data_IF_696204619595
#
_entry.id   IF_696204619595
#
_cell.length_a   1.000
_cell.length_b   1.000
_cell.length_c   1.000
_cell.angle_alpha   90.00
_cell.angle_beta   90.00
_cell.angle_gamma   90.00
#
_symmetry.space_group_name_H-M   'P 1'
#
loop_
_entity.id
_entity.type
_entity.pdbx_description
1 polymer ?
#
# COMPACT_ATOMS: atom_id res chain seq x y z
N UNK A 1 -13.25 23.19 -0.13
CA UNK A 1 -13.06 24.64 -1.33
C UNK A 1 -14.80 25.19 -1.49
N UNK A 2 -14.02 26.51 -0.97
CA UNK A 2 -14.98 27.54 -1.44
C UNK A 2 -15.17 27.79 -3.04
N UNK A 3 -16.55 27.44 -2.95
CA UNK A 3 -16.58 28.35 -4.76
C UNK A 3 -16.95 29.45 -4.72
N UNK A 4 -15.79 30.16 -5.15
CA UNK A 4 -16.45 31.58 -5.84
C UNK A 4 -17.22 31.17 -7.20
N UNK A 5 -18.02 32.42 -7.27
CA UNK A 5 -19.04 32.58 -8.44
C UNK A 5 -18.00 33.25 -9.62
N UNK A 6 -18.24 32.50 -10.90
CA UNK A 6 -17.37 32.68 -12.06
C UNK A 6 -17.29 34.34 -12.31
N UNK A 7 -18.56 35.33 -11.83
CA UNK A 7 -18.88 36.79 -12.14
C UNK A 7 -18.22 37.90 -10.81
N UNK A 8 -17.18 36.76 -10.04
CA UNK A 8 -16.46 37.52 -8.85
C UNK A 8 -15.35 37.61 -9.47
N UNK A 9 -14.71 39.40 -9.56
CA UNK A 9 -13.37 39.52 -9.90
C UNK A 9 -12.37 39.09 -8.60
N UNK A 10 -11.38 38.07 -8.71
CA UNK A 10 -10.52 38.40 -7.45
C UNK A 10 -9.05 39.12 -7.24
N UNK A 11 -9.48 40.17 -8.23
CA UNK A 11 -8.42 41.91 -8.08
C UNK A 11 -8.95 42.79 -8.72
N UNK A 12 -9.26 44.06 -8.03
CA UNK A 12 -9.11 45.10 -8.66
C UNK A 12 -8.36 45.46 -9.76
N UNK A 13 -8.72 46.52 -10.22
CA UNK A 13 -7.85 47.56 -11.29
C UNK A 13 -6.19 47.30 -10.52
N UNK A 14 -6.35 47.64 -9.34
CA UNK A 14 -4.87 48.01 -8.44
C UNK A 14 -4.25 46.99 -8.15
N UNK A 15 -4.54 45.70 -8.42
CA UNK A 15 -4.03 44.91 -8.46
C UNK A 15 -4.34 43.89 -6.72
N UNK A 16 -5.47 44.74 -5.63
CA UNK A 16 -5.44 44.43 -4.52
C UNK A 16 -6.26 43.01 -4.37
N UNK A 17 -6.41 41.88 -3.57
CA UNK A 17 -6.96 40.90 -3.70
C UNK A 17 -8.45 41.24 -2.53
N UNK A 18 -9.15 40.92 -3.77
CA UNK A 18 -10.97 41.14 -3.39
C UNK A 18 -11.28 40.02 -2.30
N UNK A 19 -12.07 40.41 -1.24
CA UNK A 19 -12.95 39.18 -0.55
C UNK A 19 -13.87 39.26 -1.11
N UNK A 20 -15.02 37.94 -1.05
CA UNK A 20 -16.42 38.09 -1.48
C UNK A 20 -16.97 38.13 0.06
N UNK A 21 -17.73 39.49 -0.20
CA UNK A 21 -18.63 39.69 1.24
C UNK A 21 -19.64 38.60 1.74
N UNK A 22 -20.25 37.89 0.83
CA UNK A 22 -21.14 36.60 0.82
C UNK A 22 -20.71 35.66 1.24
N UNK A 23 -19.40 35.34 0.97
CA UNK A 23 -19.05 33.71 0.93
C UNK A 23 -17.78 33.55 1.43
N UNK A 24 -17.16 34.93 1.46
CA UNK A 24 -15.33 34.33 1.91
C UNK A 24 -14.70 35.36 2.07
N UNK A 25 -14.30 35.30 3.40
CA UNK A 25 -12.98 35.88 4.06
C UNK A 25 -11.62 36.04 3.42
N UNK A 26 -11.51 35.19 2.67
CA UNK A 26 -10.23 34.21 2.07
C UNK A 26 -10.41 35.10 0.13
N UNK A 27 -9.06 34.83 0.09
CA UNK A 27 -8.54 35.04 -1.49
C UNK A 27 -7.37 33.69 -1.93
N UNK A 28 -8.04 33.09 -2.72
CA UNK A 28 -7.48 31.88 -2.95
C UNK A 28 -6.67 32.35 -3.81
N UNK A 29 -6.61 33.45 -4.84
CA UNK A 29 -6.20 33.50 -5.87
C UNK A 29 -4.48 34.41 -5.37
N UNK A 30 -4.94 35.22 -4.22
CA UNK A 30 -4.17 35.89 -3.80
C UNK A 30 -3.04 35.16 -2.84
N UNK A 31 -3.69 33.86 -2.09
CA UNK A 31 -2.59 32.99 -1.50
C UNK A 31 -2.14 31.88 -2.22
N UNK A 32 -2.41 31.75 -3.87
CA UNK A 32 -1.74 31.38 -4.56
C UNK A 32 -0.31 32.34 -4.88
N UNK A 33 -0.80 33.32 -5.14
CA UNK A 33 0.19 33.87 -6.03
C UNK A 33 1.33 34.74 -4.57
N UNK A 34 0.98 34.96 -3.86
CA UNK A 34 1.80 35.64 -2.70
C UNK A 34 1.61 34.74 -1.15
N UNK A 35 0.95 34.07 -0.90
CA UNK A 35 0.86 33.35 0.26
C UNK A 35 2.15 32.60 0.58
N UNK A 36 2.81 32.09 0.11
CA UNK A 36 4.58 31.57 0.60
C UNK A 36 4.13 30.39 -0.43
N UNK A 37 4.99 28.99 0.02
CA UNK A 37 5.55 28.43 -0.34
C UNK A 37 5.52 26.87 0.09
N UNK A 38 5.09 25.52 0.01
CA UNK A 38 5.67 24.49 0.69
C UNK A 38 6.60 23.86 -0.33
N UNK A 39 8.18 23.27 -0.21
CA UNK A 39 9.06 22.86 -0.75
C UNK A 39 9.35 21.51 -0.30
N UNK A 40 9.56 20.41 -0.90
CA UNK A 40 9.41 19.29 -0.63
C UNK A 40 11.13 18.71 -1.01
N UNK A 41 11.53 17.93 -0.90
CA UNK A 41 13.01 17.33 -0.84
C UNK A 41 13.59 16.11 -0.50
N UNK A 42 13.78 15.35 -1.50
CA UNK A 42 13.42 13.73 -0.96
C UNK A 42 14.52 13.04 -1.93
N UNK A 43 15.71 12.88 -1.11
CA UNK A 43 16.82 12.24 -1.01
C UNK A 43 15.85 10.51 -1.19
N UNK A 44 16.06 9.88 -2.06
CA UNK A 44 15.95 8.10 -2.44
C UNK A 44 17.47 7.58 -3.08
N UNK A 45 17.79 6.39 -2.09
CA UNK A 45 19.22 6.17 -2.34
C UNK A 45 17.90 4.13 -2.05
N UNK A 46 18.32 3.44 -3.48
CA UNK A 46 18.30 2.33 -3.08
C UNK A 46 19.22 1.42 -3.87
N UNK A 47 19.10 -0.01 -3.31
CA UNK A 47 20.41 -0.99 -4.04
C UNK A 47 19.95 -2.26 -3.68
N UNK A 48 20.31 -3.07 -4.33
CA UNK A 48 20.55 -4.86 -4.03
C UNK A 48 21.50 -5.35 -4.96
N UNK A 49 22.31 -6.30 -3.82
CA UNK A 49 23.18 -6.97 -3.94
C UNK A 49 22.71 -8.35 -4.29
N UNK A 50 22.55 -9.46 -5.60
CA UNK A 50 22.23 -10.42 -5.32
C UNK A 50 23.59 -11.77 -5.63
N UNK A 51 23.86 -12.55 -5.67
CA UNK A 51 24.94 -13.28 -5.20
C UNK A 51 24.19 -15.18 -5.64
N UNK A 52 24.82 -16.16 -6.56
CA UNK A 52 24.23 -17.12 -6.80
C UNK A 52 25.71 -17.95 -6.74
N UNK A 53 25.31 -18.76 -6.00
CA UNK A 53 26.93 -20.23 -6.15
C UNK A 53 26.32 -21.75 -6.84
N UNK A 54 26.12 -21.93 -7.50
CA UNK A 54 26.12 -23.07 -7.99
C UNK A 54 26.69 -24.37 -7.37
N UNK A 55 26.12 -24.79 -6.38
CA UNK A 55 27.29 -25.97 -5.55
C UNK A 55 27.03 -26.99 -6.48
N UNK A 56 26.22 -27.87 -6.95
CA UNK A 56 25.92 -28.80 -7.88
C UNK A 56 25.42 -28.17 -9.20
N UNK A 57 25.67 -29.11 -9.90
CA UNK A 57 24.57 -28.65 -11.53
C UNK A 57 23.15 -28.66 -11.31
N UNK A 58 22.30 -29.39 -9.99
CA UNK A 58 21.13 -29.24 -10.21
C UNK A 58 20.78 -28.63 -8.65
N UNK A 59 21.54 -28.35 -8.10
CA UNK A 59 22.05 -27.44 -6.75
C UNK A 59 22.42 -26.37 -6.79
N UNK A 60 21.39 -24.64 -6.21
CA UNK A 60 22.07 -23.80 -6.47
C UNK A 60 21.80 -22.95 -4.97
N UNK A 61 22.38 -22.11 -4.70
CA UNK A 61 22.42 -20.97 -3.32
C UNK A 61 22.11 -19.86 -4.27
N UNK A 62 20.89 -19.31 -3.64
CA UNK A 62 20.67 -17.39 -3.92
C UNK A 62 20.91 -16.79 -2.84
N UNK A 63 21.71 -15.78 -2.46
CA UNK A 63 21.50 -14.94 -1.58
C UNK A 63 21.26 -13.33 -2.43
N UNK A 64 19.88 -12.69 -1.45
CA UNK A 64 19.76 -11.30 -2.08
C UNK A 64 19.99 -10.50 -0.29
N UNK A 65 20.55 -9.06 -0.47
CA UNK A 65 20.81 -8.25 0.35
C UNK A 65 20.18 -6.63 -0.57
N UNK A 66 19.58 -6.03 -0.34
CA UNK A 66 18.97 -4.94 -0.53
C UNK A 66 18.12 -4.04 0.35
N UNK A 67 17.85 -2.95 -0.17
CA UNK A 67 17.73 -1.76 1.11
C UNK A 67 16.92 -0.45 0.11
N UNK A 68 16.27 0.41 1.05
CA UNK A 68 16.19 1.84 0.47
C UNK A 68 16.01 2.88 1.96
N UNK A 69 17.45 3.75 1.54
CA UNK A 69 17.19 4.67 2.62
C UNK A 69 16.31 6.10 2.15
N UNK A 70 15.54 6.85 2.48
CA UNK A 70 14.95 7.88 1.86
C UNK A 70 15.08 9.03 3.24
N UNK A 71 15.48 10.72 2.94
CA UNK A 71 15.20 11.50 3.12
C UNK A 71 14.65 12.53 3.27
N UNK A 72 13.61 12.70 3.85
CA UNK A 72 12.56 13.83 3.33
C UNK A 72 12.61 14.60 3.80
N UNK A 73 13.01 15.89 3.36
CA UNK A 73 12.55 17.45 3.86
C UNK A 73 11.74 17.89 3.70
N UNK A 74 11.24 19.00 4.28
CA UNK A 74 10.16 19.85 3.47
C UNK A 74 10.34 20.84 4.66
N UNK A 75 9.97 22.13 3.38
CA UNK A 75 10.40 23.87 3.81
C UNK A 75 9.30 24.57 3.32
N UNK A 76 8.25 24.73 4.69
CA UNK A 76 7.04 25.29 4.66
C UNK A 76 7.68 27.04 4.73
N UNK A 77 7.07 27.91 3.95
CA UNK A 77 6.82 29.15 3.82
C UNK A 77 5.80 29.52 3.82
N UNK A 78 5.07 30.48 4.91
CA UNK A 78 3.94 31.32 4.81
C UNK A 78 4.35 32.67 4.76
N UNK A 79 3.42 33.58 4.13
CA UNK A 79 3.95 35.29 4.08
C UNK A 79 2.51 35.93 3.97
N UNK A 80 1.90 36.85 4.53
CA UNK A 80 0.94 37.59 4.54
C UNK A 80 0.47 38.47 3.38
N UNK A 81 -0.71 37.84 3.29
CA UNK A 81 -1.70 38.73 1.87
C UNK A 81 -2.79 39.33 2.31
N UNK A 82 -2.88 40.56 1.82
CA UNK A 82 -3.88 41.39 2.61
C UNK A 82 -5.12 41.13 1.69
N UNK A 83 -6.19 41.13 2.43
CA UNK A 83 -7.52 41.72 1.38
C UNK A 83 -8.45 42.16 1.67
N UNK A 84 -9.08 43.20 0.41
CA UNK A 84 -9.87 44.06 0.58
C UNK A 84 -11.16 43.62 0.32
N UNK A 85 -12.37 44.18 0.94
CA UNK A 85 -12.42 44.98 1.69
C UNK A 85 -11.88 44.68 3.35
N UNK A 86 -11.86 43.38 3.47
CA UNK A 86 -11.13 42.78 4.92
C UNK A 86 -10.54 41.19 4.86
N UNK A 87 -9.79 41.07 5.63
CA UNK A 87 -9.23 39.73 5.69
C UNK A 87 -8.03 39.79 5.56
N UNK A 88 -6.76 38.59 6.15
CA UNK A 88 -5.81 38.41 6.05
C UNK A 88 -5.45 37.14 6.44
N UNK A 89 -4.58 36.50 5.28
CA UNK A 89 -4.07 35.34 5.14
C UNK A 89 -2.30 35.47 5.84
N UNK A 90 -2.15 34.30 6.84
CA UNK A 90 -0.24 34.35 6.97
C UNK A 90 0.17 35.59 7.60
N UNK A 91 -0.84 36.52 8.61
CA UNK A 91 -0.47 37.31 9.32
C UNK A 91 0.76 36.81 10.46
N UNK A 92 1.18 35.75 10.78
CA UNK A 92 1.99 34.91 11.79
C UNK A 92 2.96 34.83 10.94
N UNK A 93 3.60 35.33 9.72
CA UNK A 93 4.46 34.79 8.82
C UNK A 93 5.73 33.70 9.18
N UNK A 94 5.04 32.30 9.29
CA UNK A 94 5.41 31.22 9.62
C UNK A 94 6.49 30.72 8.67
N UNK A 95 7.76 30.07 9.42
CA UNK A 95 8.41 29.10 8.58
C UNK A 95 8.71 27.64 9.33
N UNK A 96 8.53 27.04 8.68
CA UNK A 96 8.47 25.55 9.09
C UNK A 96 9.82 25.08 8.16
N UNK A 97 10.53 23.72 9.44
CA UNK A 97 11.79 23.34 8.80
C UNK A 97 11.37 21.87 9.18
N UNK A 98 11.45 20.56 8.85
CA UNK A 98 10.74 19.35 8.76
C UNK A 98 11.79 18.51 7.87
N UNK A 99 12.02 17.36 8.65
CA UNK A 99 13.00 15.88 7.81
C UNK A 99 12.70 14.77 8.34
N UNK A 100 12.91 14.15 7.69
CA UNK A 100 12.06 12.56 8.16
C UNK A 100 13.34 11.73 7.25
N UNK A 101 13.78 10.69 7.92
CA UNK A 101 15.04 9.82 7.94
C UNK A 101 14.31 8.28 7.69
N UNK A 102 14.07 7.22 6.69
CA UNK A 102 13.74 6.26 6.68
C UNK A 102 14.79 4.65 6.58
N UNK A 103 15.04 3.83 6.57
CA UNK A 103 16.27 2.74 6.36
C UNK A 103 15.10 1.51 6.24
N UNK A 104 14.85 0.95 5.00
CA UNK A 104 14.26 -0.34 4.71
C UNK A 104 15.05 -1.52 4.62
N UNK A 105 15.43 -2.77 4.87
CA UNK A 105 16.50 -3.24 4.62
C UNK A 105 15.95 -4.73 4.47
N UNK A 106 16.14 -5.50 3.17
CA UNK A 106 15.56 -7.11 2.99
C UNK A 106 16.87 -7.86 2.65
N UNK A 107 16.48 -8.84 2.85
CA UNK A 107 17.89 -10.17 3.22
C UNK A 107 16.52 -11.39 3.17
N UNK A 108 17.38 -12.05 1.90
CA UNK A 108 16.50 -13.01 1.50
C UNK A 108 17.97 -14.17 1.34
N UNK A 109 17.55 -15.38 1.66
CA UNK A 109 18.45 -16.26 1.58
C UNK A 109 17.50 -17.87 1.24
N UNK A 110 17.79 -18.37 -0.13
CA UNK A 110 17.37 -19.25 -1.35
C UNK A 110 17.81 -20.50 -1.37
N UNK A 111 17.66 -21.95 -1.05
CA UNK A 111 18.19 -23.06 -1.62
C UNK A 111 17.48 -23.58 -2.55
N UNK A 112 17.55 -23.63 -4.06
CA UNK A 112 16.95 -24.26 -5.08
C UNK A 112 18.16 -25.62 -5.56
N UNK A 113 16.81 -26.36 -5.69
CA UNK A 113 16.96 -28.05 -6.48
C UNK A 113 16.52 -28.11 -7.57
N UNK A 114 17.11 -28.62 -8.78
CA UNK A 114 16.19 -28.62 -10.20
C UNK A 114 16.75 -29.80 -10.75
N UNK A 115 15.69 -30.90 -11.14
CA UNK A 115 15.90 -31.83 -11.66
C UNK A 115 14.97 -32.23 -12.93
N UNK A 116 15.38 -32.69 -14.06
CA UNK A 116 15.00 -33.68 -14.99
C UNK A 116 15.19 -34.99 -14.81
N UNK A 117 13.98 -36.11 -14.81
CA UNK A 117 14.49 -37.58 -14.95
C UNK A 117 13.22 -37.73 -16.05
N UNK A 118 14.02 -38.90 -17.24
CA UNK A 118 13.48 -38.79 -18.57
C UNK A 118 12.02 -37.78 -18.73
N UNK A 119 10.71 -38.01 -18.28
CA UNK A 119 9.75 -37.64 -18.84
C UNK A 119 9.59 -36.25 -17.70
N UNK A 120 9.99 -36.20 -16.67
CA UNK A 120 9.65 -35.59 -15.36
C UNK A 120 10.61 -34.38 -14.76
N UNK A 121 9.80 -33.67 -14.33
CA UNK A 121 11.07 -32.39 -14.08
C UNK A 121 10.47 -31.75 -12.99
N UNK A 122 11.13 -31.70 -11.84
CA UNK A 122 11.05 -31.35 -10.49
C UNK A 122 11.68 -30.07 -9.70
N UNK A 123 11.21 -29.11 -9.57
CA UNK A 123 12.38 -27.88 -9.18
C UNK A 123 11.06 -27.55 -7.72
N UNK A 124 12.38 -27.83 -6.55
CA UNK A 124 11.79 -26.97 -5.15
C UNK A 124 13.30 -26.29 -4.64
N UNK A 125 12.17 -25.21 -4.12
CA UNK A 125 12.77 -23.92 -3.29
C UNK A 125 12.73 -24.20 -2.16
N UNK A 126 13.65 -23.46 -1.02
CA UNK A 126 13.28 -23.02 0.28
C UNK A 126 14.08 -22.11 0.39
N UNK A 127 13.15 -21.10 1.20
CA UNK A 127 13.76 -19.56 1.30
C UNK A 127 13.46 -19.01 3.04
N UNK A 128 14.33 -18.38 3.25
CA UNK A 128 14.45 -17.46 4.77
C UNK A 128 14.38 -15.89 4.49
N UNK A 129 13.44 -14.95 4.90
CA UNK A 129 13.71 -13.67 4.16
C UNK A 129 13.41 -12.95 5.54
N UNK A 130 14.22 -11.70 5.77
CA UNK A 130 14.08 -10.88 6.93
C UNK A 130 13.88 -9.07 6.34
N UNK A 131 12.71 -8.62 6.87
CA UNK A 131 12.34 -7.31 6.52
C UNK A 131 12.77 -6.02 7.61
N UNK A 132 13.07 -5.10 7.88
CA UNK A 132 13.54 -4.00 8.43
C UNK A 132 13.01 -3.08 8.32
N UNK A 133 12.14 -2.17 9.00
CA UNK A 133 12.07 -0.63 8.84
C UNK A 133 11.80 -0.09 10.03
N UNK A 134 12.98 1.36 9.84
CA UNK A 134 12.94 2.10 10.60
C UNK A 134 12.89 3.64 10.15
N UNK A 135 12.14 4.73 11.20
CA UNK A 135 11.95 5.99 10.76
C UNK A 135 12.18 6.93 11.72
N UNK A 136 12.52 7.98 11.75
CA UNK A 136 12.28 9.01 12.86
C UNK A 136 12.97 10.23 11.50
N UNK A 137 12.38 11.68 12.26
CA UNK A 137 12.23 12.91 12.11
C UNK A 137 12.39 14.54 12.79
N UNK A 138 12.33 15.07 12.69
CA UNK A 138 12.08 15.88 13.70
C UNK A 138 11.33 17.26 12.77
N UNK A 139 10.50 18.41 13.18
CA UNK A 139 9.55 19.45 12.87
C UNK A 139 10.49 20.43 13.66
N UNK A 140 10.16 21.75 13.42
CA UNK A 140 10.67 23.00 13.70
C UNK A 140 10.16 23.97 12.79
N UNK A 141 9.01 24.96 13.75
CA UNK A 141 7.86 26.03 13.09
C UNK A 141 8.73 27.62 14.08
N UNK A 142 9.15 28.41 13.15
CA UNK A 142 8.50 29.60 13.76
C UNK A 142 7.53 30.46 13.11
N UNK A 143 7.09 31.84 13.56
CA UNK A 143 6.32 32.91 13.81
C UNK A 143 6.78 33.81 13.57
N UNK A 144 6.65 35.17 13.42
CA UNK A 144 6.81 36.26 13.29
C UNK A 144 8.18 36.15 12.32
N UNK A 145 8.78 36.12 11.75
CA UNK A 145 9.70 35.82 10.93
C UNK A 145 9.64 37.26 9.81
N UNK A 146 10.56 37.33 9.55
CA UNK A 146 11.04 38.28 8.84
C UNK A 146 10.12 38.69 7.36
N UNK A 147 9.48 39.47 6.95
CA UNK A 147 8.29 39.25 5.66
C UNK A 147 9.16 38.88 4.42
N UNK A 148 10.16 39.66 4.35
CA UNK A 148 11.00 39.27 3.42
C UNK A 148 11.89 37.97 2.61
N UNK A 149 12.80 37.38 3.99
CA UNK A 149 13.33 36.96 4.29
C UNK A 149 12.99 35.65 5.04
N UNK A 150 12.31 35.67 5.67
CA UNK A 150 11.49 34.74 6.94
C UNK A 150 12.48 34.17 7.96
N UNK A 151 13.35 34.96 7.98
CA UNK A 151 14.67 35.23 9.30
C UNK A 151 13.88 35.58 10.35
N UNK A 152 15.17 34.64 11.47
CA UNK A 152 14.18 35.33 12.59
C UNK A 152 14.99 36.71 12.84
N UNK A 153 13.78 37.46 13.95
CA UNK A 153 13.73 39.18 14.34
C UNK A 153 13.50 39.05 15.62
N UNK A 154 13.80 40.32 16.23
CA UNK A 154 13.74 40.20 17.68
C UNK A 154 12.01 39.64 18.09
N UNK A 155 11.26 40.03 17.21
CA UNK A 155 10.16 39.18 17.99
C UNK A 155 9.60 37.35 17.80
N UNK A 156 10.45 36.98 17.16
CA UNK A 156 9.99 35.91 16.31
C UNK A 156 10.20 34.93 17.43
N UNK A 157 8.85 33.99 17.69
CA UNK A 157 8.89 32.76 18.39
C UNK A 157 8.97 31.44 17.76
N UNK A 158 9.13 30.67 18.46
CA UNK A 158 8.87 29.20 18.17
C UNK A 158 7.75 28.64 18.74
N UNK A 159 7.17 28.55 17.43
CA UNK A 159 5.65 27.28 17.49
C UNK A 159 5.93 26.60 18.09
N UNK A 160 6.07 25.88 19.57
CA UNK A 160 5.66 25.21 20.42
C UNK A 160 5.04 24.03 19.81
N UNK A 161 3.72 24.27 19.46
CA UNK A 161 2.83 23.18 18.90
C UNK A 161 3.03 22.31 17.67
N UNK A 162 3.96 23.33 16.77
CA UNK A 162 4.83 22.78 15.41
C UNK A 162 6.45 22.23 15.56
N UNK A 163 7.03 22.49 16.80
CA UNK A 163 7.90 22.53 17.09
C UNK A 163 8.40 20.70 17.78
N UNK A 164 8.55 19.58 16.86
CA UNK A 164 8.45 18.34 17.81
C UNK A 164 9.90 17.61 17.38
N UNK A 165 10.97 17.13 18.16
CA UNK A 165 11.79 16.14 17.89
C UNK A 165 10.91 14.28 17.96
N UNK A 166 11.34 13.40 17.34
CA UNK A 166 11.20 12.15 17.04
C UNK A 166 10.00 12.16 16.14
N UNK A 167 9.32 13.08 15.70
CA UNK A 167 8.06 12.25 14.82
C UNK A 167 8.40 11.36 13.49
N UNK A 168 7.46 10.73 13.76
CA UNK A 168 7.63 9.40 12.68
C UNK A 168 8.19 8.12 13.17
N UNK A 169 8.61 8.25 14.66
CA UNK A 169 9.15 6.81 15.16
C UNK A 169 8.90 6.00 15.19
N UNK A 170 9.55 5.12 14.10
CA UNK A 170 8.59 4.17 13.84
C UNK A 170 9.53 3.02 13.55
N UNK A 171 9.59 1.77 13.59
CA UNK A 171 10.29 0.03 13.60
C UNK A 171 8.88 -0.69 13.37
N UNK A 172 9.60 -1.57 12.40
CA UNK A 172 8.98 -2.66 11.98
C UNK A 172 9.83 -3.96 11.20
N UNK A 173 9.35 -5.46 11.61
CA UNK A 173 9.88 -6.41 10.90
C UNK A 173 9.29 -7.57 10.58
N UNK A 174 9.20 -8.28 10.09
CA UNK A 174 8.99 -9.08 9.03
C UNK A 174 9.87 -10.28 8.29
N UNK A 175 9.73 -11.59 9.53
CA UNK A 175 10.78 -12.96 9.19
C UNK A 175 9.64 -13.72 8.53
N UNK A 176 10.30 -14.31 7.54
CA UNK A 176 9.37 -15.02 6.47
C UNK A 176 10.14 -16.56 6.58
N UNK A 177 9.51 -17.60 6.25
CA UNK A 177 9.72 -19.02 6.07
C UNK A 177 8.98 -19.44 4.98
N UNK A 178 9.66 -20.01 3.68
CA UNK A 178 8.48 -20.28 2.60
C UNK A 178 9.32 -21.01 1.47
N UNK A 179 8.40 -22.03 0.76
CA UNK A 179 8.84 -22.65 0.67
C UNK A 179 7.76 -23.83 -1.38
N UNK A 180 8.45 -23.73 -2.16
CA UNK A 180 7.61 -23.90 -3.20
C UNK A 180 8.37 -24.79 -4.56
N UNK A 181 7.14 -25.50 -4.46
CA UNK A 181 7.52 -26.90 -5.43
C UNK A 181 6.51 -27.00 -6.96
N UNK A 182 7.27 -27.09 -7.68
CA UNK A 182 7.04 -27.53 -9.01
C UNK A 182 7.67 -28.90 -9.36
N UNK A 183 6.17 -29.32 -10.44
CA UNK A 183 6.37 -30.66 -10.80
C UNK A 183 5.88 -30.41 -12.08
N UNK A 184 6.62 -31.06 -13.34
CA UNK A 184 5.78 -31.29 -14.67
C UNK A 184 6.01 -32.63 -14.90
N UNK A 185 4.78 -33.14 -16.15
CA UNK A 185 5.09 -34.26 -16.65
C UNK A 185 5.00 -34.41 -17.96
N UNK A 186 5.89 -34.40 -18.40
CA UNK A 186 5.49 -34.69 -20.19
C UNK A 186 5.63 -33.42 -20.77
N UNK A 187 5.84 -32.28 -19.72
CA UNK A 187 5.93 -30.95 -20.39
C UNK A 187 4.04 -30.81 -20.82
N UNK A 188 2.80 -31.63 -19.96
CA UNK A 188 1.54 -31.42 -19.94
C UNK A 188 0.62 -30.97 -18.67
N UNK A 189 0.98 -31.83 -17.83
CA UNK A 189 0.34 -31.82 -16.38
C UNK A 189 1.61 -31.31 -15.97
N UNK A 190 1.35 -30.29 -14.79
CA UNK A 190 2.01 -29.01 -14.37
C UNK A 190 1.41 -28.98 -12.63
N UNK A 191 1.70 -28.80 -12.02
CA UNK A 191 1.39 -28.84 -10.43
C UNK A 191 2.51 -28.22 -9.62
N UNK A 192 2.38 -27.15 -8.99
CA UNK A 192 2.57 -26.65 -7.99
C UNK A 192 1.77 -26.56 -6.72
N UNK A 193 2.59 -26.23 -5.72
CA UNK A 193 2.22 -26.42 -4.36
C UNK A 193 3.14 -25.35 -3.87
N UNK A 194 2.69 -24.36 -2.81
CA UNK A 194 3.68 -23.18 -2.22
C UNK A 194 3.02 -23.55 -0.83
N UNK A 195 3.89 -23.23 0.69
CA UNK A 195 3.59 -22.60 1.56
C UNK A 195 4.79 -21.60 2.33
N UNK A 196 4.16 -20.67 3.19
CA UNK A 196 4.31 -19.38 3.39
C UNK A 196 4.02 -19.34 5.44
N UNK A 197 5.22 -19.45 5.87
CA UNK A 197 5.29 -18.77 7.27
C UNK A 197 5.29 -17.14 7.76
N UNK A 198 4.78 -16.05 7.89
CA UNK A 198 5.56 -15.00 7.86
C UNK A 198 4.99 -14.39 9.46
N UNK A 199 6.08 -13.86 10.24
CA UNK A 199 5.78 -13.63 11.48
C UNK A 199 6.12 -11.98 11.80
N UNK A 200 5.36 -11.14 11.76
CA UNK A 200 5.36 -9.36 11.76
C UNK A 200 5.23 -8.96 13.48
N UNK A 201 6.24 -8.06 13.28
CA UNK A 201 6.53 -7.45 14.78
C UNK A 201 4.76 -6.64 14.95
N UNK A 202 4.43 -6.17 14.04
CA UNK A 202 3.15 -5.70 14.41
C UNK A 202 1.89 -6.13 15.23
N UNK A 203 1.71 -7.76 15.43
CA UNK A 203 1.51 -8.42 16.31
C UNK A 203 1.59 -9.00 17.63
N UNK A 204 0.68 -8.85 18.78
CA UNK A 204 1.56 -9.24 20.11
C UNK A 204 2.11 -10.46 20.04
N UNK A 205 3.10 -10.88 21.03
CA UNK A 205 3.62 -12.17 20.70
C UNK A 205 2.99 -13.49 20.97
N UNK A 206 3.51 -14.09 20.44
CA UNK A 206 2.65 -15.57 20.03
C UNK A 206 1.22 -15.74 18.91
N UNK A 207 1.10 -14.12 18.75
CA UNK A 207 0.54 -13.95 17.26
C UNK A 207 0.53 -13.72 16.17
N UNK A 208 1.98 -13.07 15.97
CA UNK A 208 3.04 -12.89 15.04
C UNK A 208 2.99 -13.61 13.79
N UNK A 209 2.66 -15.04 13.75
CA UNK A 209 2.76 -15.78 12.92
C UNK A 209 1.62 -16.05 12.01
N UNK A 210 1.83 -16.39 10.45
CA UNK A 210 0.40 -16.54 9.99
C UNK A 210 0.94 -17.96 8.92
N UNK A 211 0.05 -18.73 8.56
CA UNK A 211 0.66 -19.79 7.63
C UNK A 211 0.16 -19.58 6.22
N UNK A 212 0.23 -19.65 5.35
CA UNK A 212 -0.38 -19.09 4.15
C UNK A 212 0.53 -20.71 2.85
N UNK A 213 -0.68 -21.46 2.79
CA UNK A 213 -0.43 -22.46 1.93
C UNK A 213 -0.99 -22.57 0.26
N UNK A 214 -0.69 -22.34 -1.01
CA UNK A 214 -1.35 -22.52 -2.14
C UNK A 214 -0.76 -23.71 -2.91
N UNK A 215 -1.62 -23.99 -3.85
CA UNK A 215 -1.67 -25.09 -4.50
C UNK A 215 -2.60 -24.56 -6.01
N UNK A 216 -1.84 -24.90 -6.87
CA UNK A 216 -2.34 -25.10 -8.33
C UNK A 216 -1.92 -26.49 -9.65
N UNK A 217 -2.79 -26.36 -10.34
CA UNK A 217 -2.40 -27.29 -11.27
C UNK A 217 -2.73 -26.94 -12.62
N UNK A 218 -2.03 -27.33 -14.02
CA UNK A 218 -2.54 -26.99 -15.13
C UNK A 218 -2.32 -27.72 -16.08
N UNK A 219 -2.82 -28.22 -17.07
CA UNK A 219 -3.01 -29.16 -18.19
C UNK A 219 -2.77 -28.25 -19.19
N UNK A 220 -1.82 -29.16 -20.42
CA UNK A 220 -1.96 -28.43 -21.66
C UNK A 220 -2.34 -29.62 -22.42
N UNK A 221 -3.73 -29.40 -22.80
CA UNK A 221 -5.01 -30.59 -23.67
C UNK A 221 -4.19 -30.47 -25.05
N UNK A 222 -3.55 -29.54 -25.37
CA UNK A 222 -3.30 -29.97 -27.11
C UNK A 222 -1.97 -30.54 -27.16
N UNK A 223 -1.25 -31.18 -25.83
CA UNK A 223 -0.02 -31.92 -25.53
C UNK A 223 -0.60 -33.43 -26.26
N UNK A 224 -1.85 -34.01 -26.14
CA UNK A 224 -2.50 -35.26 -25.75
C UNK A 224 -2.76 -35.54 -27.38
N UNK A 225 -2.12 -37.18 -27.45
CA UNK A 225 -2.40 -37.67 -28.87
C UNK A 225 -3.59 -37.71 -29.18
N UNK A 226 -5.25 -37.39 -27.88
CA UNK A 226 -6.21 -37.16 -29.06
C UNK A 226 -6.53 -35.91 -29.53
N UNK A 227 -5.90 -34.98 -29.08
CA UNK A 227 -5.44 -33.24 -29.47
C UNK A 227 -5.24 -33.36 -30.79
N UNK A 228 -4.23 -34.45 -31.28
CA UNK A 228 -3.21 -33.95 -32.47
C UNK A 228 -4.19 -33.45 -33.83
N UNK A 229 -5.25 -34.13 -33.94
CA UNK A 229 -5.83 -34.09 -35.38
C UNK A 229 -6.57 -32.07 -35.47
N UNK A 230 -6.46 -31.24 -34.23
CA UNK A 230 -7.41 -30.11 -33.74
C UNK A 230 -6.07 -29.26 -33.77
N UNK A 231 -4.65 -30.09 -33.71
CA UNK A 231 -4.01 -28.67 -33.47
C UNK A 231 -3.47 -27.66 -34.44
N UNK A 232 -3.70 -27.51 -35.87
CA UNK A 232 -3.74 -26.63 -36.82
C UNK A 232 -5.10 -25.74 -37.08
N UNK A 233 -5.98 -25.87 -35.93
CA UNK A 233 -7.06 -24.64 -35.77
C UNK A 233 -6.54 -24.78 -34.39
N UNK A 234 -6.23 -25.42 -33.29
CA UNK A 234 -6.18 -25.17 -31.86
C UNK A 234 -4.52 -25.07 -31.46
N UNK A 235 -3.75 -24.25 -31.47
CA UNK A 235 -2.48 -24.18 -31.31
C UNK A 235 -2.21 -24.48 -29.83
N UNK A 236 -2.86 -23.85 -28.97
CA UNK A 236 -2.59 -24.07 -27.51
C UNK A 236 -3.87 -24.27 -27.06
N UNK A 237 -3.98 -25.25 -25.91
CA UNK A 237 -5.13 -25.25 -24.74
C UNK A 237 -4.89 -25.50 -23.84
N UNK A 238 -4.86 -25.04 -22.99
CA UNK A 238 -4.71 -24.84 -21.64
C UNK A 238 -5.81 -24.87 -20.45
N UNK A 239 -5.83 -25.95 -19.34
CA UNK A 239 -6.88 -25.63 -18.03
C UNK A 239 -5.53 -25.40 -16.83
N UNK A 240 -6.31 -24.27 -16.58
CA UNK A 240 -5.50 -24.54 -15.17
C UNK A 240 -6.33 -24.06 -13.89
N UNK A 241 -6.41 -24.63 -12.77
CA UNK A 241 -6.87 -23.91 -11.54
C UNK A 241 -6.14 -23.50 -10.36
N UNK A 242 -6.34 -23.08 -9.42
CA UNK A 242 -5.38 -22.58 -8.42
C UNK A 242 -6.32 -22.28 -6.73
N UNK A 243 -5.96 -23.01 -5.81
CA UNK A 243 -6.30 -22.23 -4.43
C UNK A 243 -5.17 -21.79 -3.79
N UNK A 244 -5.19 -20.35 -3.36
CA UNK A 244 -4.16 -19.89 -1.99
C UNK A 244 -4.94 -19.25 -0.99
N UNK A 245 -3.83 -18.88 0.00
CA UNK A 245 -4.26 -18.30 1.10
C UNK A 245 -3.29 -16.67 0.84
N UNK A 246 -3.14 -15.69 1.34
CA UNK A 246 -2.35 -14.87 1.49
C UNK A 246 -2.69 -13.86 2.40
N UNK A 247 -1.55 -13.44 3.49
CA UNK A 247 -1.86 -12.67 4.18
C UNK A 247 -1.82 -11.60 4.79
N UNK A 248 -2.67 -10.66 5.43
CA UNK A 248 -2.46 -9.33 5.20
C UNK A 248 -2.04 -8.70 6.91
N UNK A 249 -1.02 -7.91 6.51
CA UNK A 249 -1.01 -7.43 8.36
C UNK A 249 -0.97 -5.70 7.95
N UNK A 250 -1.60 -4.61 7.21
CA UNK A 250 -1.37 -3.49 6.74
C UNK A 250 -2.39 -2.74 8.24
N UNK A 251 -1.85 -3.14 9.65
CA UNK A 251 -2.31 -2.16 10.54
C UNK A 251 -1.32 -1.29 11.01
N UNK A 252 -2.06 0.20 12.11
CA UNK A 252 -1.09 0.68 12.83
C UNK A 252 0.02 -0.42 13.50
N UNK A 253 1.40 -0.05 13.61
CA UNK A 253 2.22 -0.22 14.40
C UNK A 253 1.84 0.19 15.65
N UNK A 254 2.23 -1.16 17.02
CA UNK A 254 2.19 -1.50 17.99
C UNK A 254 0.72 -1.14 18.67
N UNK A 255 -0.27 -1.94 17.92
CA UNK A 255 -1.46 -1.61 18.97
C UNK A 255 -2.05 -2.98 19.38
N UNK A 256 -0.49 -3.76 19.68
CA UNK A 256 -0.89 -4.81 20.68
C UNK A 256 -0.03 -3.71 22.15
N UNK A 257 0.06 -3.03 22.48
CA UNK A 257 0.75 -1.79 23.52
C UNK A 257 -0.49 -0.29 23.77
N UNK A 258 -0.73 -0.35 25.01
CA UNK A 258 -1.09 0.74 25.35
C UNK A 258 -0.74 1.73 25.10
N UNK A 259 -0.27 3.13 24.11
CA UNK A 259 0.62 4.25 24.10
C UNK A 259 -0.54 5.27 24.63
N UNK A 260 0.71 6.36 25.19
CA UNK A 260 0.06 7.80 25.74
C UNK A 260 0.49 8.62 24.39
N UNK A 261 -0.23 9.41 24.29
CA UNK A 261 0.33 10.84 23.51
C UNK A 261 0.08 11.98 24.23
N UNK A 262 0.92 13.13 24.22
CA UNK A 262 0.28 14.21 24.74
C UNK A 262 -0.30 15.30 23.75
N UNK A 263 -1.33 16.01 24.62
CA UNK A 263 -2.07 17.06 23.79
C UNK A 263 -1.11 18.45 24.35
N UNK A 264 -0.62 19.87 23.85
CA UNK A 264 0.09 20.84 24.51
C UNK A 264 -0.84 21.33 24.83
N UNK A 265 -1.85 21.72 24.41
CA UNK A 265 -3.01 22.56 24.78
C UNK A 265 -4.23 21.62 25.10
N UNK A 266 -4.81 21.02 26.13
CA UNK A 266 -5.58 20.01 26.48
C UNK A 266 -7.23 20.96 26.87
N UNK A 267 -7.03 21.80 28.13
CA UNK A 267 -7.59 23.00 28.31
C UNK A 267 -7.28 24.04 28.94
N UNK A 268 -8.15 25.21 29.01
CA UNK A 268 -7.71 26.03 29.43
C UNK A 268 -7.70 25.81 31.51
N UNK A 269 -7.35 26.19 31.95
CA UNK A 269 -6.97 26.25 33.44
C UNK A 269 -6.34 27.33 34.24
N UNK A 270 -6.80 28.36 35.29
CA UNK A 270 -6.34 29.41 36.19
C UNK A 270 -5.95 30.66 34.40
N UNK A 271 -6.76 30.55 33.58
CA UNK A 271 -6.02 32.04 32.42
C UNK A 271 -4.88 31.11 31.66
N UNK A 272 -4.12 30.16 32.21
CA UNK A 272 -3.17 29.56 31.46
C UNK A 272 -3.54 27.89 30.26
N UNK A 273 -3.06 27.58 29.47
CA UNK A 273 -2.95 26.59 28.66
C UNK A 273 -2.64 25.70 29.20
N UNK A 274 -3.15 24.50 29.82
CA UNK A 274 -2.67 23.74 30.66
C UNK A 274 -2.17 22.11 29.74
N UNK A 275 -1.20 21.37 29.21
CA UNK A 275 -1.25 20.13 28.90
C UNK A 275 -2.44 19.15 29.22
N UNK A 276 -2.20 17.79 28.15
CA UNK A 276 -3.27 16.69 28.53
C UNK A 276 -2.66 15.44 28.38
N UNK A 277 -2.83 14.75 28.36
CA UNK A 277 -2.57 13.39 27.93
C UNK A 277 -4.21 12.31 27.19
N UNK A 278 -3.69 11.97 26.08
CA UNK A 278 -4.75 11.17 25.36
C UNK A 278 -4.34 9.58 25.75
N UNK A 279 -4.95 8.65 25.44
CA UNK A 279 -4.28 7.35 24.94
C UNK A 279 -5.05 6.42 24.10
N UNK A 280 -4.32 5.43 23.21
CA UNK A 280 -4.67 4.14 22.38
C UNK A 280 -4.55 2.98 23.02
N UNK A 281 -5.63 2.20 23.72
CA UNK A 281 -5.92 1.01 24.01
C UNK A 281 -5.23 -0.06 23.30
N UNK A 282 -4.79 -0.92 23.77
CA UNK A 282 -4.24 -2.28 23.18
C UNK A 282 -5.20 -3.09 22.46
N UNK A 283 -5.33 -3.92 21.44
CA UNK A 283 -5.95 -4.95 21.39
C UNK A 283 -4.67 -6.26 21.07
N UNK A 284 -4.07 -7.15 21.86
CA UNK A 284 -3.33 -8.03 22.08
C UNK A 284 -3.75 -9.52 21.46
N UNK A 285 -5.20 -9.42 21.20
CA UNK A 285 -5.66 -10.69 19.86
C UNK A 285 -5.19 -10.15 18.73
N UNK A 286 -4.97 -9.09 18.17
CA UNK A 286 -4.73 -8.75 17.06
C UNK A 286 -3.89 -9.86 16.05
N UNK A 287 -4.51 -10.10 15.05
CA UNK A 287 -4.14 -11.11 13.98
C UNK A 287 -3.87 -10.80 12.46
N UNK A 288 -3.31 -12.06 11.76
CA UNK A 288 -3.08 -11.50 10.39
C UNK A 288 -4.66 -11.67 9.69
N UNK A 289 -5.12 -10.68 8.54
CA UNK A 289 -6.34 -11.11 7.90
C UNK A 289 -5.96 -11.90 6.21
N UNK A 290 -6.60 -12.72 6.31
CA UNK A 290 -6.69 -13.89 5.12
C UNK A 290 -7.53 -13.62 4.26
N UNK A 291 -6.37 -13.24 3.18
CA UNK A 291 -7.38 -13.82 1.51
C UNK A 291 -7.34 -14.84 1.04
N UNK A 292 -8.75 -15.71 1.04
CA UNK A 292 -8.53 -17.33 0.36
C UNK A 292 -9.09 -17.25 -1.43
N UNK A 293 -8.28 -17.01 -2.46
CA UNK A 293 -8.71 -16.84 -3.72
C UNK A 293 -8.55 -18.36 -4.19
N UNK A 294 -9.97 -18.62 -4.80
CA UNK A 294 -9.85 -19.89 -6.09
C UNK A 294 -9.60 -19.07 -6.94
N UNK A 295 -8.95 -19.69 -7.87
CA UNK A 295 -8.84 -19.01 -9.83
C UNK A 295 -9.16 -20.72 -10.91
N UNK A 296 -10.10 -20.14 -11.75
CA UNK A 296 -10.18 -21.34 -12.48
C UNK A 296 -10.07 -20.72 -13.82
N UNK A 297 -9.58 -21.33 -14.57
CA UNK A 297 -9.25 -20.54 -16.10
C UNK A 297 -8.72 -21.66 -16.99
N UNK A 298 -8.82 -20.83 -18.37
CA UNK A 298 -8.11 -21.32 -19.85
C UNK A 298 -7.42 -20.56 -20.30
N UNK A 299 -6.37 -20.74 -21.11
CA UNK A 299 -5.40 -20.15 -21.84
C UNK A 299 -5.66 -21.32 -23.36
N UNK A 300 -6.24 -20.41 -24.53
CA UNK A 300 -6.08 -20.87 -25.78
C UNK A 300 -5.52 -20.00 -26.84
N UNK A 301 -4.97 -20.46 -28.02
CA UNK A 301 -4.81 -20.40 -29.25
C UNK A 301 -4.63 -21.19 -29.90
N UNK A 302 -5.17 -19.80 -31.20
CA UNK A 302 -5.78 -20.35 -32.81
C UNK A 302 -5.05 -20.16 -33.73
N UNK A 303 -5.01 -20.53 -34.79
CA UNK A 303 -4.58 -20.60 -36.17
C UNK A 303 -2.98 -20.10 -36.16
N UNK A 304 -1.89 -20.73 -34.92
CA UNK A 304 -0.47 -20.65 -34.63
C UNK A 304 -0.58 -19.35 -33.87
N UNK A 305 -1.31 -19.38 -32.99
CA UNK A 305 -1.36 -18.11 -31.99
C UNK A 305 -1.72 -16.93 -32.36
N UNK A 306 -2.21 -16.58 -33.72
CA UNK A 306 -2.97 -15.65 -34.36
C UNK A 306 -4.11 -15.18 -33.56
N UNK A 307 -5.26 -15.95 -33.31
CA UNK A 307 -6.00 -15.61 -32.24
C UNK A 307 -5.53 -16.19 -30.89
N UNK A 308 -5.52 -15.36 -29.48
CA UNK A 308 -5.46 -16.19 -28.16
C UNK A 308 -6.36 -15.46 -27.81
N UNK A 309 -7.04 -16.57 -26.98
CA UNK A 309 -8.26 -16.18 -25.49
C UNK A 309 -7.60 -16.44 -24.16
N UNK A 310 -7.94 -15.36 -23.23
CA UNK A 310 -7.72 -16.29 -22.05
C UNK A 310 -9.02 -15.63 -20.96
N UNK A 311 -9.53 -16.69 -20.52
CA UNK A 311 -10.87 -16.72 -19.48
C UNK A 311 -10.36 -17.11 -18.18
N UNK A 312 -10.53 -16.35 -17.12
CA UNK A 312 -10.25 -16.57 -15.73
C UNK A 312 -11.95 -16.53 -14.95
N UNK A 313 -12.40 -17.22 -13.85
CA UNK A 313 -13.06 -17.18 -13.01
C UNK A 313 -12.76 -17.22 -12.00
N UNK A 314 -12.53 -16.51 -10.93
CA UNK A 314 -12.25 -16.47 -9.32
C UNK A 314 -13.21 -15.70 -8.44
N UNK A 315 -13.10 -16.66 -7.23
CA UNK A 315 -13.70 -16.05 -6.14
C UNK A 315 -12.31 -16.14 -4.95
N UNK A 316 -12.59 -14.62 -4.80
CA UNK A 316 -11.91 -14.58 -3.37
C UNK A 316 -12.76 -14.30 -2.34
N UNK A 317 -12.18 -15.13 -0.80
CA UNK A 317 -13.14 -14.80 0.40
C UNK A 317 -11.93 -13.80 1.46
N UNK A 318 -11.86 -12.73 1.45
CA UNK A 318 -11.43 -12.16 3.03
C UNK A 318 -11.58 -12.34 3.82
N UNK A 319 -11.23 -13.12 5.05
CA UNK A 319 -12.07 -12.70 6.29
C UNK A 319 -10.45 -12.03 7.23
N UNK A 320 -11.65 -11.78 8.04
CA UNK A 320 -10.39 -11.64 9.64
C UNK A 320 -9.68 -10.13 9.24
N UNK A 321 -10.83 -9.32 8.42
CA UNK A 321 -10.33 -8.06 7.90
C UNK A 321 -10.60 -7.26 9.33
N UNK A 322 -9.00 -6.48 9.37
CA UNK A 322 -8.19 -5.66 10.29
C UNK A 322 -9.03 -4.20 10.22
N UNK A 323 -10.20 -3.77 10.74
CA UNK A 323 -10.43 -2.57 10.91
C UNK A 323 -11.34 -1.92 12.48
N UNK A 324 -11.17 -0.73 12.35
CA UNK A 324 -11.58 -0.74 14.04
C UNK A 324 -12.87 -0.89 14.16
N UNK A 325 -13.47 -1.28 15.68
CA UNK A 325 -14.62 -1.16 15.74
C UNK A 325 -15.65 -0.08 15.96
N UNK A 326 -16.37 0.35 15.59
CA UNK A 326 -17.37 1.43 14.84
C UNK A 326 -18.55 1.14 15.80
N UNK A 327 -18.56 0.09 16.41
CA UNK A 327 -19.94 -0.37 17.43
C UNK A 327 -19.17 0.29 19.11
N UNK A 328 -18.18 0.59 19.49
CA UNK A 328 -17.97 0.93 20.65
C UNK A 328 -18.21 2.71 20.71
N UNK A 329 -19.34 2.62 21.96
CA UNK A 329 -20.20 3.93 22.09
C UNK A 329 -19.05 5.12 22.11
N UNK A 330 -19.04 6.09 22.03
CA UNK A 330 -18.33 7.57 22.25
C UNK A 330 -17.82 7.51 23.60
N UNK A 331 -18.58 7.16 24.47
CA UNK A 331 -18.97 7.52 25.85
C UNK A 331 -17.56 6.98 26.29
N UNK A 332 -17.01 5.63 26.00
CA UNK A 332 -15.73 4.57 25.92
C UNK A 332 -14.41 5.26 26.24
N UNK A 333 -14.55 6.90 25.75
CA UNK A 333 -13.51 7.61 25.75
C UNK A 333 -12.20 7.94 25.17
N UNK A 334 -11.67 6.77 24.70
CA UNK A 334 -10.74 6.29 23.87
C UNK A 334 -10.84 5.62 22.43
N UNK A 335 -10.01 5.80 21.46
CA UNK A 335 -9.65 5.75 20.17
C UNK A 335 -9.68 3.74 20.23
N UNK A 336 -10.38 3.33 19.58
CA UNK A 336 -10.30 1.77 19.45
C UNK A 336 -9.46 0.94 18.49
N UNK A 337 -8.40 0.29 18.64
CA UNK A 337 -7.52 -0.25 17.78
C UNK A 337 -8.05 -1.37 16.64
N UNK A 338 -7.08 -1.41 15.38
CA UNK A 338 -7.96 -2.59 14.70
C UNK A 338 -8.36 -3.80 15.64
N UNK A 339 -9.47 -4.50 14.83
CA UNK A 339 -9.82 -5.81 15.11
C UNK A 339 -9.79 -6.83 14.00
N UNK A 340 -9.90 -8.03 14.14
CA UNK A 340 -10.13 -8.72 12.97
C UNK A 340 -11.50 -8.70 12.53
N UNK A 341 -12.56 -8.11 12.27
CA UNK A 341 -14.33 -7.80 12.38
C UNK A 341 -15.03 -7.76 10.95
N UNK A 342 -14.43 -8.28 9.91
CA UNK A 342 -15.20 -8.17 8.73
C UNK A 342 -14.47 -9.71 8.10
N UNK A 343 -15.57 -9.62 7.00
CA UNK A 343 -15.28 -10.66 5.96
C UNK A 343 -15.84 -10.31 4.76
N UNK A 344 -15.21 -10.55 3.36
CA UNK A 344 -16.20 -10.10 2.70
C UNK A 344 -15.84 -11.19 1.40
N UNK A 345 -16.29 -11.26 0.25
CA UNK A 345 -15.99 -11.98 -1.08
C UNK A 345 -16.45 -11.33 -2.32
N UNK A 346 -15.10 -11.20 -3.02
CA UNK A 346 -15.32 -11.09 -4.16
C UNK A 346 -15.39 -12.26 -5.19
N UNK A 347 -16.29 -12.08 -6.07
CA UNK A 347 -16.22 -13.32 -7.38
C UNK A 347 -16.90 -12.37 -8.65
N UNK A 348 -15.42 -12.57 -9.72
CA UNK A 348 -15.92 -12.40 -10.80
C UNK A 348 -15.43 -12.95 -12.10
N UNK A 349 -15.17 -12.67 -12.99
CA UNK A 349 -14.42 -13.18 -14.59
C UNK A 349 -13.89 -11.93 -15.10
N UNK A 350 -12.83 -12.93 -15.86
CA UNK A 350 -11.97 -12.01 -16.95
C UNK A 350 -11.96 -12.86 -18.16
N UNK A 351 -11.82 -11.89 -19.32
CA UNK A 351 -11.48 -12.78 -20.62
C UNK A 351 -11.24 -11.63 -21.49
N UNK A 352 -9.75 -11.99 -22.03
CA UNK A 352 -8.77 -11.26 -22.95
C UNK A 352 -8.76 -11.90 -24.08
N UNK A 353 -8.78 -11.37 -25.30
CA UNK A 353 -9.01 -12.10 -26.62
C UNK A 353 -7.82 -10.96 -27.10
N UNK A 354 -6.69 -11.63 -27.84
CA UNK A 354 -5.88 -11.09 -28.72
C UNK A 354 -5.85 -11.51 -30.07
N UNK A 355 -6.06 -10.54 -31.18
CA UNK A 355 -5.73 -10.93 -32.25
C UNK A 355 -4.73 -10.08 -33.14
N UNK A 356 -3.66 -11.33 -33.57
CA UNK A 356 -2.48 -10.73 -34.40
C UNK A 356 -2.72 -10.66 -36.09
N UNK A 357 -2.54 -10.08 -36.70
CA UNK A 357 -2.58 -9.84 -38.01
C UNK A 357 -1.00 -9.93 -38.21
N UNK A 358 -0.26 -10.47 -39.16
CA UNK A 358 1.53 -10.34 -39.15
C UNK A 358 0.93 -10.40 -40.98
N UNK A 359 1.21 -9.23 -41.38
CA UNK A 359 1.46 -8.78 -43.13
C UNK A 359 2.42 -8.17 -43.18
N UNK A 360 2.76 -7.21 -44.41
CA UNK A 360 3.35 -6.33 -44.34
C UNK A 360 3.44 -4.94 -43.75
N UNK A 361 2.42 -5.12 -42.98
CA UNK A 361 2.30 -4.39 -41.41
C UNK A 361 1.65 -5.33 -40.58
N UNK A 362 2.66 -5.35 -39.28
CA UNK A 362 1.97 -6.27 -38.33
C UNK A 362 0.98 -5.22 -37.21
N UNK A 363 -0.13 -5.74 -37.26
CA UNK A 363 -0.87 -5.27 -36.19
C UNK A 363 -1.79 -6.16 -35.31
N UNK A 364 -1.55 -5.38 -33.93
CA UNK A 364 -2.22 -6.81 -32.59
C UNK A 364 -3.75 -5.91 -32.00
N UNK A 365 -4.33 -6.25 -32.09
CA UNK A 365 -6.05 -5.98 -31.48
C UNK A 365 -6.30 -6.99 -29.67
N UNK A 366 -6.47 -6.12 -29.04
CA UNK A 366 -6.49 -6.84 -27.98
C UNK A 366 -8.25 -5.96 -27.66
N UNK A 367 -8.76 -6.78 -26.65
CA UNK A 367 -9.89 -6.54 -26.11
C UNK A 367 -10.03 -7.28 -24.51
N UNK A 368 -10.33 -6.55 -23.44
CA UNK A 368 -10.51 -7.18 -22.37
C UNK A 368 -11.65 -6.55 -21.80
N UNK A 369 -12.55 -7.48 -21.55
CA UNK A 369 -14.33 -7.78 -20.45
C UNK A 369 -14.05 -8.56 -19.02
N UNK A 370 -14.24 -7.61 -17.81
CA UNK A 370 -14.32 -8.13 -16.71
C UNK A 370 -15.49 -7.97 -15.91
N UNK A 371 -15.84 -9.00 -15.47
CA UNK A 371 -17.32 -8.54 -14.19
C UNK A 371 -16.87 -8.75 -12.88
N UNK A 372 -16.97 -8.16 -12.04
CA UNK A 372 -16.91 -8.45 -10.89
C UNK A 372 -17.78 -8.14 -9.70
N UNK A 373 -18.35 -9.08 -8.40
CA UNK A 373 -18.98 -8.78 -7.67
C UNK A 373 -18.53 -8.82 -6.11
N UNK A 374 -18.92 -7.71 -5.35
CA UNK A 374 -18.49 -7.54 -4.24
C UNK A 374 -19.88 -8.21 -3.14
N UNK A 375 -19.22 -8.65 -2.31
CA UNK A 375 -20.38 -8.79 -0.91
C UNK A 375 -19.68 -9.20 0.24
N UNK A 376 -20.21 -7.74 1.08
CA UNK A 376 -20.03 -7.98 2.59
C UNK A 376 -20.86 -9.21 3.41
N UNK A 377 -20.11 -10.51 3.91
CA UNK A 377 -19.45 -11.49 4.49
C UNK A 377 -21.03 -11.39 5.78
N UNK A 378 -20.07 -11.25 6.79
CA UNK A 378 -19.79 -10.22 8.02
C UNK A 378 -19.17 -9.16 8.65
N UNK A 379 -19.92 -7.83 9.05
CA UNK A 379 -19.16 -7.14 10.03
C UNK A 379 -19.78 -7.66 11.48
N UNK A 380 -18.50 -7.40 12.71
CA UNK A 380 -18.81 -7.62 13.59
C UNK A 380 -19.88 -6.39 14.10
N UNK A 381 -21.04 -6.83 14.81
CA UNK A 381 -22.02 -5.51 15.14
C UNK A 381 -23.54 -5.89 14.47
N UNK A 382 -23.66 -7.16 14.10
CA UNK A 382 -25.76 -7.19 13.94
C UNK A 382 -25.80 -7.12 12.39
N UNK A 383 -24.64 -6.47 11.80
CA UNK A 383 -25.05 -6.11 10.58
C UNK A 383 -24.31 -6.90 9.18
N UNK A 384 -24.91 -7.52 8.67
CA UNK A 384 -24.97 -8.13 7.53
C UNK A 384 -25.59 -7.15 6.48
N UNK A 385 -25.07 -6.55 5.72
CA UNK A 385 -24.77 -5.40 4.96
C UNK A 385 -24.68 -6.40 3.26
N UNK A 386 -25.79 -6.31 2.43
CA UNK A 386 -25.51 -6.55 1.33
C UNK A 386 -25.50 -5.27 0.35
N UNK A 387 -24.42 -5.01 -0.16
CA UNK A 387 -24.05 -3.55 -1.01
C UNK A 387 -24.54 -3.99 -2.41
N UNK A 388 -24.99 -3.95 -2.95
CA UNK A 388 -25.45 -3.99 -4.32
C UNK A 388 -24.58 -3.74 -5.40
#
# INVERSE_FOLDING_TARGET
ANRVPYNYSWQDADGNYLTNPIASQYNEYGVLEKGGFNQADNDEIFGAFNGQLSVTKDLKLIGEFGGTLQNNGTFFRRTQVDYLPAGVYGNDLSVLDGNSKSLLLNTKLTAEYSKKITDHFFKVQVSASSESFDQRGFQLQKTLTDPLLGTPTTGTIIDTQNSNNSIAVNATSLLSVFGRVNYSYKDKYLFEGLFRNDASSKFAAGKRSGFFPSASVGWIVTQESFMQPLKNTLSTFKVRASYGIVGNQNVGNYQYQTTYFNYANAYGFGNNVVGGAGTFISNQDLTWEKSAKLNIGFDAGLFDDKLTATFDYFRTTTSDILAPREDVPFIFGAASPDYNVAKVRNTGWEASLTYNLRGKVTQSFSFNIADNKNQLLQLTGSATERIY
#
